data_IF_410183340911
#
_entry.id   IF_410183340911
#
_cell.length_a   1.000
_cell.length_b   1.000
_cell.length_c   1.000
_cell.angle_alpha   90.00
_cell.angle_beta   90.00
_cell.angle_gamma   90.00
#
_symmetry.space_group_name_H-M   'P 1'
#
loop_
_entity.id
_entity.type
_entity.pdbx_description
1 polymer ?
#
# COMPACT_ATOMS: atom_id res chain seq x y z
N UNK A 1 -5.05 16.85 23.13
CA UNK A 1 -3.90 16.28 24.09
C UNK A 1 -4.62 14.93 23.45
N UNK A 2 -3.20 14.63 22.75
CA UNK A 2 -3.07 12.96 21.83
C UNK A 2 -2.46 12.00 23.21
N UNK A 3 -3.54 11.51 23.76
CA UNK A 3 -3.32 10.23 24.53
C UNK A 3 -1.98 9.08 23.89
N UNK A 4 -1.13 9.36 24.53
CA UNK A 4 -0.29 8.02 24.10
C UNK A 4 -0.59 6.51 24.09
N UNK A 5 -0.93 5.82 23.16
CA UNK A 5 -1.43 4.88 23.35
C UNK A 5 -0.30 3.96 23.93
N UNK A 6 -0.65 3.54 24.87
CA UNK A 6 0.15 2.86 26.48
C UNK A 6 0.19 1.39 25.99
N UNK A 7 1.43 0.79 25.74
CA UNK A 7 1.82 -0.46 25.70
C UNK A 7 1.00 -1.66 26.04
N UNK A 8 0.31 -1.33 27.14
CA UNK A 8 -0.74 -2.36 27.52
C UNK A 8 -1.88 -2.40 26.85
N UNK A 9 -2.44 -1.32 26.04
CA UNK A 9 -3.72 -1.15 25.39
C UNK A 9 -3.68 -1.81 23.93
N UNK A 10 -2.76 -2.01 23.42
CA UNK A 10 -2.25 -2.38 22.21
C UNK A 10 -3.04 -3.98 21.76
N UNK A 11 -2.98 -4.78 22.65
CA UNK A 11 -3.43 -6.32 23.32
C UNK A 11 -4.66 -6.57 23.30
N UNK A 12 -5.54 -5.29 23.76
CA UNK A 12 -7.00 -5.12 24.42
C UNK A 12 -7.85 -5.92 23.25
N UNK A 13 -8.50 -6.84 23.30
CA UNK A 13 -10.26 -7.06 22.27
C UNK A 13 -10.90 -6.03 22.59
N UNK A 14 -11.11 -5.26 21.39
CA UNK A 14 -11.93 -4.03 21.35
C UNK A 14 -13.42 -4.86 20.32
N UNK A 15 -14.70 -4.13 20.65
CA UNK A 15 -15.63 -3.78 19.45
C UNK A 15 -15.52 -3.43 18.33
N UNK A 16 -16.53 -4.02 17.45
CA UNK A 16 -16.33 -2.87 16.14
C UNK A 16 -16.84 -1.43 16.95
N UNK A 17 -17.97 -1.56 17.39
CA UNK A 17 -18.50 -0.51 17.52
C UNK A 17 -17.30 0.63 18.59
N UNK A 18 -16.39 -0.18 19.51
CA UNK A 18 -15.61 0.96 20.48
C UNK A 18 -14.24 1.05 19.29
N UNK A 19 -14.11 0.57 18.39
CA UNK A 19 -13.00 0.66 17.33
C UNK A 19 -13.28 1.78 15.86
N UNK A 20 -14.83 2.54 16.24
CA UNK A 20 -15.54 3.02 14.84
C UNK A 20 -15.30 4.38 16.16
N UNK A 21 -15.63 4.33 17.24
CA UNK A 21 -16.17 5.54 17.68
C UNK A 21 -15.49 6.56 17.41
N UNK A 22 -14.33 6.98 17.23
CA UNK A 22 -13.16 7.87 17.01
C UNK A 22 -12.96 7.89 15.37
N UNK A 23 -13.36 7.58 14.50
CA UNK A 23 -13.75 7.38 13.03
C UNK A 23 -13.09 8.88 12.59
N UNK A 24 -13.71 9.91 13.22
CA UNK A 24 -13.98 11.04 12.56
C UNK A 24 -12.56 12.19 12.35
N UNK A 25 -11.94 11.53 13.77
CA UNK A 25 -10.38 12.11 14.16
C UNK A 25 -9.10 11.55 13.93
N UNK A 26 -9.43 10.36 12.69
CA UNK A 26 -8.51 9.49 11.78
C UNK A 26 -8.20 9.86 11.11
N UNK A 27 -6.61 10.60 10.69
CA UNK A 27 -5.86 11.12 9.73
C UNK A 27 -6.11 10.56 8.30
N UNK A 28 -6.36 11.38 7.68
CA UNK A 28 -6.44 11.11 6.36
C UNK A 28 -5.83 11.18 5.54
N UNK A 29 -5.14 10.77 4.31
CA UNK A 29 -4.44 11.40 3.33
C UNK A 29 -4.64 12.18 2.51
N UNK A 30 -4.07 13.21 2.39
CA UNK A 30 -4.65 14.38 1.77
C UNK A 30 -4.16 13.57 -0.27
N UNK A 31 -4.17 15.05 -1.08
CA UNK A 31 -3.44 14.73 -2.69
C UNK A 31 -2.41 13.94 -3.08
N UNK A 32 -2.34 12.82 -3.66
CA UNK A 32 -0.59 12.06 -3.88
C UNK A 32 -0.15 13.86 -4.95
N UNK A 33 1.27 13.51 -4.01
CA UNK A 33 2.09 14.94 -4.60
C UNK A 33 3.19 14.38 -5.45
N UNK A 34 3.29 12.52 -5.86
CA UNK A 34 3.81 12.67 -6.69
C UNK A 34 3.93 10.95 -7.23
N UNK A 35 4.15 10.41 -8.28
CA UNK A 35 3.96 9.38 -8.71
C UNK A 35 4.98 8.71 -9.35
N UNK A 36 5.30 7.26 -9.18
CA UNK A 36 6.22 6.49 -10.32
C UNK A 36 5.91 5.49 -10.41
N UNK A 37 6.34 4.51 -11.74
CA UNK A 37 5.55 3.74 -12.45
C UNK A 37 6.59 2.83 -12.82
N UNK A 38 7.04 1.48 -12.43
CA UNK A 38 7.82 0.69 -12.93
C UNK A 38 7.02 -0.63 -13.75
N UNK A 39 7.04 -0.41 -15.09
CA UNK A 39 7.04 -1.30 -16.07
C UNK A 39 7.38 -2.87 -15.59
N UNK A 40 8.83 -3.33 -15.50
CA UNK A 40 8.95 -4.53 -15.12
C UNK A 40 8.45 -5.14 -14.03
N UNK A 41 7.95 -4.32 -13.35
CA UNK A 41 7.20 -5.38 -12.10
C UNK A 41 5.63 -4.67 -11.83
N UNK A 42 5.46 -3.97 -12.96
CA UNK A 42 3.60 -3.57 -12.93
C UNK A 42 3.22 -2.81 -11.67
N UNK A 43 4.28 -2.06 -11.23
CA UNK A 43 4.00 -1.23 -9.83
C UNK A 43 4.23 0.04 -9.85
N UNK A 44 3.00 0.39 -9.34
CA UNK A 44 2.54 2.16 -9.55
C UNK A 44 2.59 2.20 -7.97
N UNK A 45 3.28 3.50 -7.71
CA UNK A 45 4.20 4.25 -6.56
C UNK A 45 3.24 5.21 -6.72
N UNK A 46 2.48 5.63 -5.18
CA UNK A 46 1.78 7.00 -4.94
C UNK A 46 2.52 7.77 -3.60
N UNK A 47 3.00 8.91 -4.30
CA UNK A 47 3.79 9.40 -2.98
C UNK A 47 2.63 10.53 -2.49
N UNK A 48 2.92 10.47 -0.53
CA UNK A 48 1.79 11.46 -0.45
C UNK A 48 2.56 12.17 0.72
N UNK A 49 2.49 13.37 0.73
CA UNK A 49 2.71 14.31 1.92
C UNK A 49 1.98 14.24 3.50
N UNK A 50 2.52 14.09 4.59
CA UNK A 50 1.77 14.22 5.61
C UNK A 50 1.43 15.64 6.29
N UNK A 51 0.32 15.58 6.80
CA UNK A 51 0.19 16.68 7.81
C UNK A 51 1.29 17.45 8.77
N UNK A 52 1.98 16.11 9.10
CA UNK A 52 3.81 16.63 10.08
C UNK A 52 4.86 16.63 9.24
N UNK A 53 4.67 16.93 8.02
CA UNK A 53 5.62 17.15 7.05
C UNK A 53 6.38 15.79 6.92
N UNK A 54 6.47 14.70 7.42
CA UNK A 54 6.76 13.42 6.59
C UNK A 54 6.31 13.07 5.38
N UNK A 55 6.50 11.96 4.82
CA UNK A 55 6.20 11.14 3.69
C UNK A 55 5.64 9.50 4.06
N UNK A 56 4.94 9.24 2.97
CA UNK A 56 4.24 7.60 3.02
C UNK A 56 4.30 7.33 1.52
N UNK A 57 4.51 6.23 1.68
CA UNK A 57 4.02 5.77 -0.19
C UNK A 57 3.22 4.74 0.08
N UNK A 58 2.23 4.26 -1.25
CA UNK A 58 1.33 3.12 -1.15
C UNK A 58 1.68 2.60 -2.71
N UNK A 59 1.80 1.33 -2.40
CA UNK A 59 2.22 0.63 -3.81
C UNK A 59 1.04 0.05 -4.62
N UNK A 60 1.03 0.11 -5.70
CA UNK A 60 -0.14 -0.60 -6.33
C UNK A 60 0.66 -1.36 -7.57
N UNK A 61 0.06 -2.86 -7.49
CA UNK A 61 0.89 -3.40 -7.74
C UNK A 61 -0.04 -5.00 -8.88
N UNK A 62 -0.16 -4.41 -10.01
CA UNK A 62 -0.83 -5.04 -11.04
C UNK A 62 -0.44 -6.73 -11.09
N UNK A 63 -1.31 -7.51 -10.78
CA UNK A 63 -1.11 -8.82 -10.51
C UNK A 63 -1.71 -9.38 -12.10
N UNK A 64 -2.85 -8.93 -12.14
CA UNK A 64 -3.58 -9.19 -13.53
C UNK A 64 -4.58 -8.22 -14.18
N UNK A 65 -4.82 -8.23 -15.39
CA UNK A 65 -5.56 -6.77 -16.15
C UNK A 65 -6.45 -6.46 -14.75
N UNK A 66 -7.96 -7.15 -14.21
CA UNK A 66 -8.70 -7.07 -13.34
C UNK A 66 -8.37 -7.03 -11.79
N UNK A 67 -6.75 -7.59 -11.41
CA UNK A 67 -6.82 -7.95 -9.97
C UNK A 67 -5.52 -7.34 -9.77
N UNK A 68 -5.59 -5.95 -8.87
CA UNK A 68 -4.31 -5.44 -8.43
C UNK A 68 -4.31 -5.80 -6.74
N UNK A 69 -3.01 -6.13 -6.14
CA UNK A 69 -2.45 -5.46 -4.45
C UNK A 69 -2.07 -4.15 -4.49
N UNK A 70 -2.85 -3.80 -3.16
CA UNK A 70 -2.61 -2.31 -2.15
C UNK A 70 -1.72 -2.82 -1.14
N UNK A 71 -0.89 -2.08 -0.68
CA UNK A 71 0.22 -2.29 0.02
C UNK A 71 0.46 -0.59 0.49
N UNK A 72 0.25 -0.35 1.84
CA UNK A 72 -0.27 0.89 2.55
C UNK A 72 0.35 1.13 3.92
N UNK A 73 1.39 2.29 4.48
CA UNK A 73 1.77 1.96 5.62
C UNK A 73 2.05 3.28 5.89
N UNK A 74 1.51 4.07 6.96
CA UNK A 74 1.78 5.34 7.06
C UNK A 74 2.65 6.02 7.92
N UNK A 75 4.02 5.17 7.78
CA UNK A 75 5.05 5.34 8.61
C UNK A 75 6.51 4.67 7.25
N UNK A 76 5.60 4.36 6.52
CA UNK A 76 7.54 3.36 4.77
C UNK A 76 7.31 4.34 3.57
N UNK A 77 8.02 4.69 2.94
CA UNK A 77 8.45 5.05 2.06
C UNK A 77 8.73 3.94 0.94
N UNK A 78 8.57 4.49 -0.09
CA UNK A 78 8.39 3.54 -1.41
C UNK A 78 9.75 2.14 -1.44
N UNK A 79 10.96 2.76 -0.53
CA UNK A 79 12.06 1.83 -0.54
C UNK A 79 11.78 1.04 0.89
N UNK A 80 10.86 0.78 1.87
CA UNK A 80 10.86 0.23 2.80
C UNK A 80 9.78 -1.31 2.63
N UNK A 81 9.23 -1.05 1.48
CA UNK A 81 8.64 -2.17 0.97
C UNK A 81 9.52 -3.22 0.89
N UNK A 82 9.53 -4.28 1.44
CA UNK A 82 10.13 -5.55 0.91
C UNK A 82 9.46 -6.32 -0.08
N UNK A 83 9.86 -7.02 -1.35
CA UNK A 83 9.79 -7.65 -2.50
C UNK A 83 9.28 -9.25 -1.82
N UNK A 84 9.56 -9.88 -0.58
CA UNK A 84 9.30 -11.16 -0.36
C UNK A 84 7.36 -10.99 0.42
N UNK A 85 6.74 -11.52 0.19
CA UNK A 85 5.74 -11.93 0.82
C UNK A 85 5.62 -12.76 2.30
N UNK A 86 5.52 -12.08 3.30
CA UNK A 86 5.33 -12.92 4.49
C UNK A 86 4.84 -13.92 4.39
N UNK A 87 5.16 -15.02 5.18
CA UNK A 87 4.67 -16.96 5.20
C UNK A 87 3.24 -17.33 5.10
N UNK A 88 2.36 -15.76 4.69
CA UNK A 88 1.11 -16.46 4.34
C UNK A 88 0.96 -16.68 2.91
N UNK A 89 1.58 -16.47 1.62
CA UNK A 89 1.23 -16.77 0.45
C UNK A 89 2.25 -18.02 -0.17
N UNK A 90 1.83 -18.88 -0.76
CA UNK A 90 2.31 -20.03 -1.67
C UNK A 90 3.50 -19.75 -2.01
N UNK A 91 3.85 -18.33 -2.47
CA UNK A 91 5.19 -17.84 -3.36
C UNK A 91 5.54 -16.90 -2.51
N UNK A 92 7.14 -17.22 -2.80
CA UNK A 92 8.00 -16.33 -2.07
C UNK A 92 7.42 -14.72 -2.22
N UNK A 93 7.72 -14.47 -3.51
CA UNK A 93 7.90 -13.16 -4.05
C UNK A 93 6.01 -12.92 -4.63
N UNK A 94 6.12 -11.47 -4.54
CA UNK A 94 4.94 -10.93 -5.59
C UNK A 94 5.33 -11.29 -6.89
N UNK A 95 6.64 -10.90 -7.67
CA UNK A 95 6.69 -10.79 -8.62
C UNK A 95 6.51 -12.92 -8.92
N UNK A 96 6.98 -13.60 -8.63
CA UNK A 96 7.00 -15.02 -8.84
C UNK A 96 5.50 -15.54 -9.33
N UNK A 97 4.50 -14.63 -8.41
CA UNK A 97 2.89 -15.03 -8.44
C UNK A 97 2.67 -14.42 -10.03
N UNK A 98 2.94 -13.00 -10.07
CA UNK A 98 2.63 -12.20 -11.11
C UNK A 98 3.19 -13.20 -12.76
N UNK A 99 4.32 -13.74 -12.78
CA UNK A 99 5.16 -14.46 -13.60
C UNK A 99 4.36 -15.73 -13.99
N UNK A 100 4.42 -16.43 -12.94
CA UNK A 100 3.20 -17.43 -13.00
C UNK A 100 1.79 -17.35 -13.51
N UNK A 101 1.23 -16.23 -13.03
CA UNK A 101 -0.10 -15.98 -13.80
C UNK A 101 -0.29 -15.23 -15.24
N UNK A 102 0.86 -14.58 -15.62
CA UNK A 102 1.22 -14.09 -17.05
C UNK A 102 1.53 -14.80 -17.94
N UNK A 103 1.72 -16.08 -17.45
CA UNK A 103 1.94 -17.58 -18.22
C UNK A 103 1.01 -17.85 -18.64
N UNK A 104 -0.31 -17.71 -18.23
CA UNK A 104 -1.75 -18.49 -18.39
C UNK A 104 -2.55 -17.45 -19.24
N UNK A 105 -2.13 -15.96 -18.97
CA UNK A 105 -3.07 -14.90 -19.75
C UNK A 105 -1.81 -13.55 -19.52
N UNK A 106 -1.49 -13.04 -20.41
CA UNK A 106 -0.56 -12.36 -20.93
C UNK A 106 -1.25 -10.60 -21.06
N UNK A 107 -1.06 -9.73 -20.31
CA UNK A 107 -1.08 -8.39 -20.31
C UNK A 107 -0.50 -7.70 -20.41
N UNK A 108 -0.91 -6.23 -20.69
CA UNK A 108 0.08 -4.96 -21.09
C UNK A 108 -0.97 -3.54 -20.22
N UNK A 109 0.19 -2.85 -19.69
CA UNK A 109 -0.80 -1.64 -18.95
C UNK A 109 -0.22 -0.36 -19.61
N UNK A 110 -0.93 0.68 -20.48
CA UNK A 110 -0.43 1.54 -21.18
C UNK A 110 -0.59 2.61 -20.22
N UNK A 111 0.31 3.53 -20.09
CA UNK A 111 0.99 4.67 -19.36
C UNK A 111 0.67 6.04 -20.28
N UNK A 112 -0.79 6.34 -20.14
CA UNK A 112 -0.41 7.90 -20.71
C UNK A 112 -0.24 8.58 -19.55
N UNK A 113 1.03 9.27 -19.48
CA UNK A 113 1.48 10.08 -18.81
C UNK A 113 0.90 11.88 -19.10
N UNK A 114 0.17 12.70 -18.37
CA UNK A 114 -0.67 13.99 -18.58
C UNK A 114 1.01 14.70 -18.19
N UNK A 115 1.54 15.14 -19.41
CA UNK A 115 2.02 16.72 -18.50
C UNK A 115 1.09 17.18 -17.93
N UNK A 116 0.96 17.99 -16.81
CA UNK A 116 1.16 19.27 -16.33
C UNK A 116 1.78 20.24 -16.67
#
# INVERSE_FOLDING_TARGET
MSQAINAQSAYKFITVEEYFDDYKNWQKLDKVSSYTYNADTKTLALNFNKQDGSTCAMLLQFVLKDAFRVRFNPGKVEQDYVSHNTASVALDTFEDLRLALESEEPFQIDVKERHR
#
